data_IF_801792811977
#
_entry.id   IF_801792811977
#
_cell.length_a   1.000
_cell.length_b   1.000
_cell.length_c   1.000
_cell.angle_alpha   90.00
_cell.angle_beta   90.00
_cell.angle_gamma   90.00
#
_symmetry.space_group_name_H-M   'P 1'
#
loop_
_entity.id
_entity.type
_entity.pdbx_description
1 polymer ?
#
# COMPACT_ATOMS: atom_id res chain seq x y z
N UNK A 1 -11.94 -2.31 8.38
CA UNK A 1 -11.16 -3.39 8.55
C UNK A 1 -9.24 -3.44 8.51
N UNK A 2 -9.81 -1.99 7.39
CA UNK A 2 -8.23 -2.47 6.33
C UNK A 2 -7.70 -0.67 6.70
N UNK A 3 -6.59 -0.30 6.03
CA UNK A 3 -5.77 0.97 6.50
C UNK A 3 -5.11 1.11 4.95
N UNK A 4 -5.78 2.01 4.01
CA UNK A 4 -5.08 2.30 2.95
C UNK A 4 -4.58 3.24 3.03
N UNK A 5 -2.61 3.49 2.72
CA UNK A 5 -1.50 4.14 2.33
C UNK A 5 -1.34 4.48 0.90
N UNK A 6 -0.97 5.87 0.19
CA UNK A 6 -0.59 6.55 -0.64
C UNK A 6 0.43 7.92 -0.20
N UNK A 7 1.21 8.17 -1.43
CA UNK A 7 2.05 9.41 -0.98
C UNK A 7 1.78 10.26 -0.81
N UNK A 8 2.72 11.01 -0.03
CA UNK A 8 1.64 12.61 0.10
C UNK A 8 1.99 13.11 -1.51
N UNK A 9 3.00 13.47 -2.31
CA UNK A 9 3.03 13.61 -3.37
C UNK A 9 1.79 13.58 -4.40
N UNK A 10 1.34 12.56 -4.52
CA UNK A 10 -0.14 11.69 -5.39
C UNK A 10 -1.24 12.60 -5.17
N UNK A 11 -2.02 13.07 -5.79
CA UNK A 11 -2.68 14.06 -5.69
C UNK A 11 -4.02 13.23 -6.13
N UNK A 12 -3.77 12.38 -7.06
CA UNK A 12 -4.83 11.66 -7.57
C UNK A 12 -4.67 9.89 -7.69
N UNK A 13 -4.64 9.84 -6.76
CA UNK A 13 -4.32 7.83 -6.75
C UNK A 13 -5.63 7.03 -7.37
N UNK A 14 -5.39 6.00 -7.92
CA UNK A 14 -5.91 5.40 -8.97
C UNK A 14 -7.79 4.92 -8.20
N UNK A 15 -8.60 5.44 -9.03
CA UNK A 15 -10.03 5.44 -7.85
C UNK A 15 -10.24 3.81 -7.81
N UNK A 16 -9.97 2.88 -8.02
CA UNK A 16 -10.00 1.89 -7.93
C UNK A 16 -8.95 1.06 -7.19
N UNK A 17 -7.88 1.77 -7.05
CA UNK A 17 -6.52 1.07 -5.84
C UNK A 17 -7.04 0.49 -4.57
N UNK A 18 -8.31 0.92 -3.68
CA UNK A 18 -8.39 -0.16 -2.54
C UNK A 18 -9.29 -1.30 -3.00
N UNK A 19 -10.40 -1.11 -4.33
CA UNK A 19 -10.43 -2.37 -3.93
C UNK A 19 -9.94 -3.13 -4.79
N UNK A 20 -8.77 -3.17 -6.05
CA UNK A 20 -8.06 -3.80 -6.07
C UNK A 20 -6.82 -4.49 -5.12
N UNK A 21 -6.17 -3.83 -4.32
CA UNK A 21 -5.68 -3.84 -3.49
C UNK A 21 -6.59 -5.04 -2.42
N UNK A 22 -7.70 -4.51 -2.01
CA UNK A 22 -8.61 -5.84 -1.42
C UNK A 22 -9.15 -7.37 -1.51
N UNK A 23 -9.12 -7.01 -3.04
CA UNK A 23 -9.52 -8.21 -4.15
C UNK A 23 -7.93 -8.42 -3.56
N UNK A 24 -6.85 -8.27 -3.86
CA UNK A 24 -5.55 -9.74 -4.05
C UNK A 24 -5.58 -9.88 -2.52
N UNK A 25 -5.50 -8.96 -1.23
CA UNK A 25 -5.13 -9.69 -0.22
C UNK A 25 -6.04 -10.54 0.30
N UNK A 26 -7.22 -10.39 -0.55
CA UNK A 26 -8.49 -11.80 0.15
C UNK A 26 -7.78 -13.07 -0.63
N UNK A 27 -7.65 -12.82 -1.69
CA UNK A 27 -7.34 -13.84 -3.11
C UNK A 27 -6.01 -14.69 -2.50
N UNK A 28 -5.61 -14.21 -2.34
CA UNK A 28 -3.92 -14.56 -1.49
C UNK A 28 -3.80 -14.75 -0.01
N UNK A 29 -4.96 -14.35 0.92
CA UNK A 29 -5.15 -14.41 1.88
C UNK A 29 -3.52 -13.73 2.76
N UNK A 30 -3.44 -12.73 2.10
CA UNK A 30 -2.56 -11.58 2.94
C UNK A 30 -2.75 -10.47 3.43
N UNK A 31 -2.12 -9.95 4.82
CA UNK A 31 -2.58 -9.01 6.14
C UNK A 31 -2.49 -7.74 5.21
N UNK A 32 -1.28 -7.73 4.49
CA UNK A 32 -0.90 -6.34 3.64
C UNK A 32 -0.38 -6.78 2.06
N UNK A 33 -1.24 -5.71 1.10
CA UNK A 33 -0.76 -5.98 -0.31
C UNK A 33 -0.27 -4.55 -0.41
N UNK A 34 0.77 -4.36 -1.67
CA UNK A 34 1.23 -3.28 -1.96
C UNK A 34 0.66 -3.26 -3.76
N UNK A 35 1.27 -2.14 -4.33
CA UNK A 35 1.16 -2.00 -5.81
C UNK A 35 2.47 -2.51 -6.97
N UNK A 36 2.46 -3.98 -7.74
CA UNK A 36 3.58 -4.02 -8.39
C UNK A 36 2.93 -3.17 -9.60
N UNK A 37 4.08 -1.99 -10.05
CA UNK A 37 3.84 -1.47 -11.47
C UNK A 37 3.90 -1.97 -13.04
N UNK A 38 4.49 -3.33 -12.87
CA UNK A 38 4.60 -3.94 -13.78
C UNK A 38 6.75 -3.87 -14.27
N UNK A 39 7.33 -3.16 -12.71
CA UNK A 39 8.82 -2.85 -13.12
C UNK A 39 8.94 -3.26 -11.60
N UNK A 40 8.49 -2.37 -10.95
CA UNK A 40 9.13 -2.45 -9.34
C UNK A 40 7.50 -2.62 -8.07
N UNK A 41 7.55 -2.79 -7.08
CA UNK A 41 6.95 -2.57 -6.12
C UNK A 41 6.57 -1.02 -5.64
N UNK A 42 5.40 -0.68 -5.42
CA UNK A 42 5.13 0.83 -5.09
C UNK A 42 4.52 0.45 -3.76
N UNK A 43 5.56 0.55 -2.61
CA UNK A 43 5.19 0.27 -1.39
C UNK A 43 4.81 1.10 -0.27
N UNK A 44 4.40 2.53 -1.10
CA UNK A 44 3.87 3.30 -0.38
C UNK A 44 2.45 3.67 -1.02
N UNK A 45 2.32 2.76 -2.05
CA UNK A 45 0.64 2.35 -2.50
C UNK A 45 0.51 0.79 -1.85
N UNK A 46 -0.12 1.41 -0.54
CA UNK A 46 -0.72 -0.49 0.12
C UNK A 46 -1.67 -0.38 1.24
N UNK A 47 -2.13 -1.51 0.64
CA UNK A 47 -3.02 -1.38 2.16
C UNK A 47 -2.61 -2.84 3.11
N UNK A 48 -3.19 -2.65 4.29
CA UNK A 48 -3.10 -3.01 5.43
C UNK A 48 -4.03 -3.49 6.11
N UNK A 49 -4.20 -4.90 6.70
CA UNK A 49 -5.31 -4.99 7.70
C UNK A 49 -5.13 -4.32 8.75
N UNK A 50 -5.77 -3.91 9.63
CA UNK A 50 -6.12 -2.68 10.26
C UNK A 50 -4.95 -3.35 11.73
N UNK A 51 -5.39 -4.38 11.77
CA UNK A 51 -4.92 -5.19 13.11
C UNK A 51 -3.10 -4.92 13.15
N UNK A 52 -2.60 -4.41 11.91
CA UNK A 52 -1.28 -4.09 11.72
C UNK A 52 -0.87 -2.98 11.68
N UNK A 53 -1.71 -2.04 11.80
CA UNK A 53 -1.68 -0.19 11.35
C UNK A 53 -0.89 0.39 12.54
N UNK A 54 -1.05 0.02 13.78
CA UNK A 54 0.16 0.17 14.91
C UNK A 54 1.75 0.10 14.27
N UNK A 55 1.80 -1.13 14.45
CA UNK A 55 3.10 -1.82 13.91
C UNK A 55 3.60 -0.66 12.56
N UNK A 56 2.74 -0.67 11.85
CA UNK A 56 3.14 -0.20 10.62
C UNK A 56 3.47 1.54 11.37
N UNK A 57 2.64 2.09 12.16
CA UNK A 57 3.28 3.35 12.27
C UNK A 57 4.50 3.86 13.00
N UNK A 58 4.52 2.37 14.20
CA UNK A 58 6.36 1.78 14.32
C UNK A 58 7.56 2.10 13.84
N UNK A 59 7.11 1.15 12.61
CA UNK A 59 8.34 1.08 11.92
C UNK A 59 8.64 2.12 11.23
N UNK A 60 7.49 3.06 10.82
CA UNK A 60 7.70 4.09 9.98
C UNK A 60 8.24 5.03 10.57
N UNK A 61 7.92 5.20 11.99
CA UNK A 61 8.48 6.41 12.91
C UNK A 61 10.08 6.05 13.25
N UNK A 62 10.26 5.01 12.82
CA UNK A 62 11.97 4.47 13.26
C UNK A 62 12.53 4.37 11.92
N UNK A 63 12.45 4.73 11.07
CA UNK A 63 12.70 5.12 9.86
C UNK A 63 13.11 3.65 9.28
N UNK A 64 12.48 3.00 9.52
CA UNK A 64 12.57 1.12 8.68
C UNK A 64 11.84 1.27 7.33
N UNK A 65 12.86 0.67 6.28
CA UNK A 65 12.16 1.09 5.08
C UNK A 65 10.80 0.27 5.20
N UNK A 66 10.17 0.88 3.89
CA UNK A 66 8.70 0.26 4.12
C UNK A 66 8.64 -0.98 3.61
N UNK A 67 9.45 -0.78 2.25
CA UNK A 67 9.74 -2.18 1.53
C UNK A 67 10.17 -3.31 2.46
N UNK A 68 11.45 -3.19 3.14
CA UNK A 68 11.87 -4.24 3.87
C UNK A 68 10.89 -4.93 4.96
N UNK A 69 10.02 -4.12 5.49
CA UNK A 69 9.04 -4.19 6.56
C UNK A 69 7.81 -4.98 6.13
N UNK A 70 7.48 -4.56 4.81
CA UNK A 70 6.55 -5.44 3.87
C UNK A 70 7.11 -7.05 3.99
N UNK A 71 8.36 -6.91 3.39
CA UNK A 71 9.22 -8.40 2.63
C UNK A 71 8.80 -9.13 3.92
N UNK A 72 8.75 -8.78 5.42
CA UNK A 72 9.05 -9.53 6.60
C UNK A 72 7.59 -10.13 7.03
N UNK A 73 6.66 -9.55 6.64
CA UNK A 73 5.14 -9.69 6.77
C UNK A 73 4.64 -10.40 5.43
N UNK A 74 5.00 -10.97 4.95
CA UNK A 74 4.67 -11.66 3.53
C UNK A 74 3.73 -11.04 2.48
N UNK A 75 4.31 -9.62 2.24
CA UNK A 75 3.07 -9.35 1.36
C UNK A 75 2.46 -9.73 -0.25
N UNK A 76 1.56 -9.48 -0.26
CA UNK A 76 0.95 -9.87 -1.66
C UNK A 76 0.91 -8.64 -2.40
N UNK A 77 0.84 -8.70 -3.62
CA UNK A 77 1.31 -7.56 -4.62
C UNK A 77 0.00 -7.53 -5.61
N UNK A 78 -0.49 -6.31 -6.02
CA UNK A 78 -1.82 -5.99 -6.76
C UNK A 78 -0.82 -5.73 -7.93
N UNK A 79 -1.66 -6.54 -8.87
CA UNK A 79 -1.02 -6.26 -10.51
C UNK A 79 -1.59 -4.81 -10.97
N UNK A 80 -0.62 -3.83 -11.14
CA UNK A 80 -1.29 -2.87 -11.73
C UNK A 80 -0.20 -2.73 -12.94
N UNK A 81 0.43 -3.76 -13.57
CA UNK A 81 1.58 -3.59 -14.87
C UNK A 81 1.07 -2.44 -16.17
N UNK A 82 -0.34 -2.67 -16.17
CA UNK A 82 -0.67 -2.10 -17.79
C UNK A 82 -1.12 -0.47 -17.06
N UNK A 83 -0.70 -0.02 -15.92
CA UNK A 83 -1.17 1.22 -15.60
C UNK A 83 0.09 2.18 -15.14
N UNK A 84 1.59 1.58 -15.36
CA UNK A 84 2.45 1.96 -14.89
C UNK A 84 2.37 3.31 -15.13
N UNK A 85 1.66 4.49 -15.58
CA UNK A 85 1.67 6.07 -15.58
C UNK A 85 1.48 6.29 -14.16
N UNK A 86 0.33 5.12 -13.81
CA UNK A 86 -0.67 6.12 -12.72
C UNK A 86 0.35 6.44 -11.50
N UNK A 87 1.70 5.78 -11.81
CA UNK A 87 2.57 5.54 -10.62
C UNK A 87 3.92 6.12 -10.59
N UNK A 88 4.01 6.27 -11.84
CA UNK A 88 5.51 6.84 -12.31
C UNK A 88 6.11 7.67 -11.60
N UNK A 89 5.78 8.95 -11.68
CA UNK A 89 5.89 10.29 -11.90
C UNK A 89 6.32 10.24 -10.18
N UNK A 90 6.23 9.44 -9.38
CA UNK A 90 6.68 10.17 -7.87
C UNK A 90 7.67 9.99 -7.15
N UNK A 91 7.95 11.33 -6.85
CA UNK A 91 9.44 11.25 -5.77
C UNK A 91 9.15 10.15 -4.95
N UNK A 92 10.48 10.45 -4.69
CA UNK A 92 10.92 9.35 -3.05
C UNK A 92 10.31 10.34 -1.61
N UNK A 93 8.91 10.46 -1.54
CA UNK A 93 8.48 11.24 -0.75
C UNK A 93 8.54 9.71 0.47
N UNK A 94 8.99 10.39 1.45
CA UNK A 94 9.26 9.39 2.88
C UNK A 94 7.50 9.50 3.51
N UNK A 95 6.56 10.55 3.16
CA UNK A 95 5.48 10.89 3.61
C UNK A 95 4.11 9.91 3.00
N UNK A 96 3.37 9.35 3.53
CA UNK A 96 2.31 9.36 2.95
C UNK A 96 1.15 9.51 3.64
N UNK A 97 -0.25 9.39 2.71
CA UNK A 97 -1.86 9.67 3.92
C UNK A 97 -2.34 8.49 3.83
N UNK A 98 -2.71 7.81 5.45
CA UNK A 98 -3.64 7.14 5.52
C UNK A 98 -4.61 7.69 5.61
N UNK A 99 -5.60 5.96 5.19
CA UNK A 99 -7.01 6.36 5.37
C UNK A 99 -7.73 5.24 5.85
N UNK A 100 -8.13 5.12 6.90
CA UNK A 100 -8.85 3.88 7.36
C UNK A 100 -10.17 3.76 6.21
N UNK A 101 -10.37 2.34 6.23
CA UNK A 101 -11.61 1.81 5.29
C UNK A 101 -12.01 0.49 5.85
N UNK A 102 -13.71 0.72 5.27
CA UNK A 102 -14.34 -0.65 5.70
C UNK A 102 -15.26 -0.60 7.30
N UNK A 103 -14.46 -0.11 8.13
CA UNK A 103 -14.95 -0.61 9.70
C UNK A 103 -16.35 -0.31 9.51
N UNK A 104 -16.76 1.50 9.08
CA UNK A 104 -18.08 1.84 9.12
C UNK A 104 -18.78 1.88 7.76
N UNK A 105 -18.24 0.93 7.06
CA UNK A 105 -18.81 1.36 5.72
C UNK A 105 -18.07 1.69 4.85
#
# INVERSE_FOLDING_TARGET
>A
EWLLTVPVDCPRPPHDLAVRLHDAALAESRDVVAVFDGTRVQPLFALYRRSLAANAEVALKNDMPVIRWQQALHRGLADFSTRQQEFGNLNTADEFRQWELGADG
#
